data_IF_657252134337
#
_entry.id   IF_657252134337
#
_cell.length_a   1.000
_cell.length_b   1.000
_cell.length_c   1.000
_cell.angle_alpha   90.00
_cell.angle_beta   90.00
_cell.angle_gamma   90.00
#
_symmetry.space_group_name_H-M   'P 1'
#
loop_
_entity.id
_entity.type
_entity.pdbx_description
1 polymer ?
#
# COMPACT_ATOMS: atom_id res chain seq x y z
N UNK A 1 15.79 34.15 -30.71
CA UNK A 1 15.91 33.86 -29.00
C UNK A 1 14.70 33.49 -28.95
N UNK A 2 13.58 34.14 -29.43
CA UNK A 2 12.05 33.38 -29.28
C UNK A 2 11.49 31.82 -29.25
N UNK A 3 12.46 31.29 -30.15
CA UNK A 3 11.90 29.59 -30.57
C UNK A 3 12.55 28.96 -29.68
N UNK A 4 13.64 29.10 -28.76
CA UNK A 4 14.34 28.54 -27.79
C UNK A 4 13.00 28.20 -26.31
N UNK A 5 12.51 29.56 -26.11
CA UNK A 5 11.29 29.71 -25.15
C UNK A 5 10.38 28.52 -25.46
N UNK A 6 9.97 28.75 -26.38
CA UNK A 6 8.56 28.13 -26.67
C UNK A 6 8.56 26.72 -27.07
N UNK A 7 10.02 26.16 -27.23
CA UNK A 7 10.09 24.31 -26.99
C UNK A 7 10.44 23.93 -25.62
N UNK A 8 11.01 24.77 -24.61
CA UNK A 8 11.08 24.73 -23.13
C UNK A 8 9.51 24.74 -22.35
N UNK A 9 8.87 25.69 -22.49
CA UNK A 9 7.44 25.28 -22.26
C UNK A 9 6.75 24.20 -22.77
N UNK A 10 6.40 23.77 -23.61
CA UNK A 10 6.26 22.42 -24.28
C UNK A 10 6.50 21.68 -23.97
N UNK A 11 7.79 21.30 -23.96
CA UNK A 11 8.61 19.86 -22.80
C UNK A 11 8.22 20.23 -21.72
N UNK A 12 7.85 20.95 -20.72
CA UNK A 12 7.21 20.91 -19.50
C UNK A 12 6.17 21.15 -18.88
N UNK A 13 4.84 21.19 -20.06
CA UNK A 13 3.95 20.56 -20.48
C UNK A 13 3.70 19.23 -20.59
N UNK A 14 4.44 18.37 -21.62
CA UNK A 14 4.38 16.99 -21.63
C UNK A 14 5.07 16.09 -19.98
N UNK A 15 5.84 17.05 -19.40
CA UNK A 15 6.10 16.87 -17.71
C UNK A 15 5.04 16.61 -16.94
N UNK A 16 4.25 17.17 -17.05
CA UNK A 16 3.06 17.05 -16.17
C UNK A 16 2.22 15.96 -16.54
N UNK A 17 1.85 15.32 -17.07
CA UNK A 17 0.91 13.98 -17.23
C UNK A 17 1.55 12.75 -17.22
N UNK A 18 2.88 13.21 -16.35
CA UNK A 18 3.34 11.64 -15.95
C UNK A 18 2.84 11.08 -14.34
N UNK A 19 2.12 12.34 -13.57
CA UNK A 19 1.85 11.57 -12.01
C UNK A 19 0.92 10.86 -11.97
N UNK A 20 1.40 9.15 -11.83
CA UNK A 20 0.28 8.35 -11.20
C UNK A 20 -0.98 8.90 -10.29
N UNK A 21 -1.46 7.67 -10.12
CA UNK A 21 -2.86 8.42 -9.39
C UNK A 21 -2.39 8.22 -7.72
N UNK A 22 -2.34 8.99 -6.71
CA UNK A 22 -2.12 9.01 -5.50
C UNK A 22 -3.45 8.04 -4.87
N UNK A 23 -3.56 7.48 -3.80
CA UNK A 23 -4.03 6.44 -2.81
C UNK A 23 -3.58 6.85 -1.64
N UNK A 24 -4.72 7.80 -0.96
CA UNK A 24 -4.17 7.96 0.58
C UNK A 24 -4.96 6.92 1.22
N UNK A 25 -4.17 6.53 2.66
CA UNK A 25 -5.05 5.43 3.62
C UNK A 25 -4.34 6.30 4.84
N UNK A 26 -5.60 5.88 5.22
CA UNK A 26 -5.69 6.23 7.12
C UNK A 26 -5.44 5.07 8.32
N UNK A 27 -4.49 5.07 8.87
CA UNK A 27 -4.20 4.11 9.54
C UNK A 27 -4.74 4.29 10.87
N UNK A 28 -5.15 3.58 11.63
CA UNK A 28 -5.58 3.93 13.14
C UNK A 28 -4.14 4.77 13.89
N UNK A 29 -4.18 5.24 14.98
CA UNK A 29 -3.34 5.61 15.95
C UNK A 29 -2.85 4.27 16.27
N UNK A 30 -1.16 4.86 16.13
CA UNK A 30 -0.37 3.78 17.06
C UNK A 30 0.17 2.45 16.08
N UNK A 31 -0.90 2.09 15.13
CA UNK A 31 -1.26 1.14 14.13
C UNK A 31 0.97 1.03 13.67
N UNK A 32 0.72 -0.69 13.75
CA UNK A 32 2.21 -0.95 13.87
C UNK A 32 1.71 -2.70 13.17
N UNK A 33 2.91 -3.05 12.09
CA UNK A 33 3.04 -4.58 11.45
C UNK A 33 2.74 -4.16 10.25
N UNK A 34 2.15 -5.06 9.35
CA UNK A 34 1.75 -5.66 7.41
C UNK A 34 0.24 -4.51 7.50
N UNK A 35 0.05 -3.92 6.52
CA UNK A 35 -0.90 -3.17 6.19
C UNK A 35 -1.09 -3.98 4.45
N UNK A 36 -2.52 -4.20 4.53
CA UNK A 36 -2.79 -4.96 3.56
C UNK A 36 -3.95 -3.79 2.83
N UNK A 37 -3.65 -3.42 1.34
CA UNK A 37 -4.45 -2.63 0.77
C UNK A 37 -5.57 -3.43 -0.11
N UNK A 38 -6.31 -3.90 -0.42
CA UNK A 38 -7.23 -5.06 -0.97
C UNK A 38 -8.36 -3.95 -1.95
N UNK A 39 -7.74 -3.82 -3.22
CA UNK A 39 -9.00 -3.61 -4.32
C UNK A 39 -10.13 -4.19 -4.69
N UNK A 40 -11.11 -3.79 -4.75
CA UNK A 40 -12.35 -4.23 -4.74
C UNK A 40 -12.81 -3.67 -6.01
N UNK A 41 -13.59 -4.83 -7.03
CA UNK A 41 -14.39 -4.67 -7.90
C UNK A 41 -15.90 -3.77 -7.78
N UNK A 42 -16.44 -4.52 -7.30
CA UNK A 42 -17.73 -4.48 -6.49
C UNK A 42 -17.71 -3.34 -5.58
N UNK A 43 -17.93 -1.85 -5.60
CA UNK A 43 -18.05 -0.95 -5.24
C UNK A 43 -19.71 -0.58 -3.83
N UNK A 44 -20.24 -0.95 -4.97
CA UNK A 44 -21.87 -0.81 -4.36
C UNK A 44 -21.98 -1.55 -3.64
N UNK A 45 -21.82 -3.17 -3.40
CA UNK A 45 -22.06 -4.33 -2.33
C UNK A 45 -20.76 -4.30 -1.48
N UNK A 46 -19.70 -3.59 -1.55
CA UNK A 46 -18.62 -3.61 -0.04
C UNK A 46 -18.21 -1.71 -0.41
N UNK A 47 -18.18 -1.11 0.59
CA UNK A 47 -18.07 0.12 0.84
C UNK A 47 -16.68 0.18 1.23
N UNK A 48 -15.87 0.95 0.93
CA UNK A 48 -14.89 1.52 0.93
C UNK A 48 -14.67 2.80 2.17
N UNK A 49 -14.63 2.41 3.09
CA UNK A 49 -14.57 3.38 4.00
C UNK A 49 -13.37 4.34 3.68
N UNK A 50 -14.14 6.18 3.87
CA UNK A 50 -13.40 7.31 3.87
C UNK A 50 -13.45 8.00 5.10
N UNK A 51 -12.30 8.67 5.47
CA UNK A 51 -11.98 9.56 6.61
C UNK A 51 -11.22 10.91 6.12
N UNK A 52 -11.70 12.18 5.80
CA UNK A 52 -11.18 12.84 5.52
C UNK A 52 -10.54 13.09 4.38
N UNK A 53 -11.43 12.37 3.18
CA UNK A 53 -10.99 11.98 1.92
C UNK A 53 -9.51 10.92 1.90
N UNK A 54 -9.59 9.94 2.86
CA UNK A 54 -8.41 8.73 3.02
C UNK A 54 -9.26 7.70 2.82
N UNK A 55 -8.91 6.52 2.24
CA UNK A 55 -9.09 5.19 2.38
C UNK A 55 -8.66 4.78 4.39
N UNK A 56 -10.22 4.37 4.80
CA UNK A 56 -9.28 4.00 6.56
C UNK A 56 -9.64 2.43 6.29
N UNK A 57 -8.12 2.71 7.35
CA UNK A 57 -7.79 1.11 7.50
C UNK A 57 -8.66 0.96 8.75
N UNK A 58 -8.80 -0.65 8.70
CA UNK A 58 -9.16 -1.40 9.92
C UNK A 58 -8.25 -1.20 10.85
N UNK A 59 -8.48 -1.48 12.51
CA UNK A 59 -7.59 -1.53 13.78
C UNK A 59 -6.57 -3.31 13.14
N UNK A 60 -7.08 -4.25 12.16
CA UNK A 60 -5.99 -5.07 11.60
C UNK A 60 -5.37 -4.75 10.27
N UNK A 61 -5.04 -3.53 10.25
CA UNK A 61 -4.34 -2.90 9.00
C UNK A 61 -4.89 -3.51 7.72
N UNK A 62 -6.42 -3.42 7.42
CA UNK A 62 -6.85 -3.66 6.35
C UNK A 62 -7.41 -2.85 5.50
N UNK A 63 -7.07 -1.94 4.88
CA UNK A 63 -7.93 -0.80 3.80
C UNK A 63 -8.66 -1.45 2.59
N UNK A 64 -9.51 -0.93 2.06
CA UNK A 64 -10.26 -1.50 1.18
C UNK A 64 -10.62 -0.44 -0.36
N UNK A 65 -10.12 -0.27 -1.40
CA UNK A 65 -9.83 0.74 -1.87
C UNK A 65 -10.79 0.20 -3.22
N UNK A 66 -11.48 1.00 -4.19
CA UNK A 66 -11.51 0.72 -5.48
C UNK A 66 -10.74 -0.21 -6.69
N UNK A 67 -11.23 -1.00 -6.94
CA UNK A 67 -9.67 -1.80 -7.69
C UNK A 67 -9.24 -0.46 -9.54
N UNK A 68 -9.78 0.22 -9.84
CA UNK A 68 -10.04 1.33 -10.67
C UNK A 68 -9.00 2.37 -10.75
N UNK A 69 -8.44 2.28 -9.20
CA UNK A 69 -7.32 3.19 -8.98
C UNK A 69 -5.96 2.17 -9.39
N UNK A 70 -5.98 0.85 -9.38
CA UNK A 70 -4.88 -0.05 -9.57
C UNK A 70 -4.55 -0.44 -10.66
N UNK A 71 -5.38 -0.14 -11.93
CA UNK A 71 -5.34 -0.21 -13.20
C UNK A 71 -3.73 0.45 -14.01
N UNK A 72 -3.60 1.83 -13.47
CA UNK A 72 -2.78 2.64 -14.11
C UNK A 72 -1.65 2.66 -13.32
N UNK A 73 -0.71 3.03 -13.28
CA UNK A 73 0.52 3.39 -12.26
C UNK A 73 -0.14 4.61 -11.13
N UNK A 74 0.06 3.86 -9.93
CA UNK A 74 -0.37 4.72 -9.05
C UNK A 74 0.64 3.86 -8.15
N UNK A 75 0.21 5.47 -6.76
CA UNK A 75 1.34 5.78 -5.82
C UNK A 75 -0.05 5.38 -4.45
N UNK A 76 1.08 4.71 -3.44
CA UNK A 76 -0.05 4.66 -2.29
C UNK A 76 0.77 5.82 -0.89
N UNK A 77 0.10 6.06 -0.16
CA UNK A 77 0.42 7.07 0.90
C UNK A 77 0.05 6.73 2.18
N UNK A 78 0.62 6.86 3.04
CA UNK A 78 -0.39 6.14 4.66
C UNK A 78 -0.10 7.02 5.57
N UNK A 79 -1.10 7.64 6.10
CA UNK A 79 -0.81 8.30 7.36
C UNK A 79 -0.97 8.14 8.39
N UNK A 80 -0.80 8.38 9.46
CA UNK A 80 -1.33 8.01 10.92
C UNK A 80 -1.43 9.62 11.55
N UNK A 81 -2.26 9.66 12.34
CA UNK A 81 -2.38 11.24 12.94
C UNK A 81 -1.91 12.44 11.84
N UNK A 82 -2.44 12.27 10.44
CA UNK A 82 -2.22 13.34 9.18
C UNK A 82 -1.02 13.33 8.90
N UNK A 83 0.17 12.37 9.44
CA UNK A 83 1.44 12.28 9.14
C UNK A 83 1.46 11.38 8.38
N UNK A 84 2.02 12.27 6.96
CA UNK A 84 2.39 10.85 5.67
C UNK A 84 3.79 9.73 6.38
N UNK A 85 3.44 8.57 6.89
CA UNK A 85 4.36 7.24 7.11
C UNK A 85 5.10 6.79 6.44
N UNK A 86 4.17 6.50 5.06
CA UNK A 86 5.01 5.51 4.19
C UNK A 86 6.45 5.71 3.76
N UNK A 87 6.70 6.53 4.03
CA UNK A 87 8.78 6.50 4.27
C UNK A 87 8.93 6.20 5.09
N UNK A 88 8.36 5.71 6.70
CA UNK A 88 8.99 4.86 7.12
C UNK A 88 8.88 3.15 7.36
N UNK A 89 8.10 3.12 6.17
CA UNK A 89 7.66 1.50 5.56
C UNK A 89 8.27 0.46 5.51
N UNK A 90 8.50 -0.53 4.99
CA UNK A 90 9.38 -1.65 4.36
C UNK A 90 8.33 -2.75 3.85
N UNK A 91 9.09 -3.37 3.07
CA UNK A 91 8.78 -4.35 2.21
C UNK A 91 7.96 -3.77 1.59
N UNK A 92 7.32 -2.50 0.49
CA UNK A 92 6.10 -2.04 -0.15
C UNK A 92 6.35 -2.91 -1.50
N UNK A 93 5.07 -3.29 -1.41
CA UNK A 93 4.97 -3.76 -3.39
C UNK A 93 3.24 -4.37 -3.31
N UNK A 94 3.48 -4.05 -4.33
CA UNK A 94 2.40 -4.75 -5.55
C UNK A 94 2.27 -6.18 -5.54
N UNK A 95 1.58 -7.36 -4.93
CA UNK A 95 1.74 -8.69 -4.82
C UNK A 95 0.09 -9.14 -5.78
N UNK A 96 0.45 -10.33 -6.24
CA UNK A 96 -0.24 -11.77 -6.86
C UNK A 96 -0.08 -12.63 -6.28
N UNK A 97 -0.79 -13.52 -5.87
CA UNK A 97 -0.30 -14.65 -4.99
C UNK A 97 -1.68 -15.79 -5.38
N UNK A 98 -1.08 -16.45 -5.79
CA UNK A 98 -2.20 -17.76 -6.11
C UNK A 98 -2.81 -18.99 -5.41
N UNK A 99 -3.95 -18.56 -4.71
CA UNK A 99 -4.54 -19.54 -4.05
C UNK A 99 -4.75 -21.25 -4.50
N UNK A 100 -3.99 -22.15 -4.76
CA UNK A 100 -4.61 -22.88 -5.43
C UNK A 100 -5.46 -23.91 -4.84
N UNK A 101 -5.50 -23.81 -3.35
CA UNK A 101 -7.00 -24.44 -3.03
C UNK A 101 -8.15 -23.71 -3.34
N UNK A 102 -8.63 -22.22 -3.53
CA UNK A 102 -9.40 -21.34 -4.01
C UNK A 102 -9.58 -21.17 -5.56
N UNK A 103 -8.21 -21.79 -6.15
CA UNK A 103 -7.88 -21.37 -7.86
C UNK A 103 -8.09 -19.54 -7.92
N UNK A 104 -7.84 -19.14 -7.25
CA UNK A 104 -8.33 -17.33 -7.22
C UNK A 104 -6.45 -16.61 -7.03
N UNK A 105 -6.68 -15.58 -7.69
CA UNK A 105 -5.62 -14.60 -7.73
C UNK A 105 -5.95 -13.68 -6.65
N UNK A 106 -4.99 -13.77 -5.90
CA UNK A 106 -5.50 -12.52 -4.46
C UNK A 106 -4.13 -11.27 -5.40
N UNK A 107 -4.60 -10.37 -5.85
CA UNK A 107 -3.96 -8.92 -5.87
C UNK A 107 -4.23 -8.00 -4.89
N UNK A 108 -2.91 -7.56 -4.28
CA UNK A 108 -3.60 -6.43 -3.23
C UNK A 108 -2.08 -6.16 -3.07
N UNK A 109 -1.72 -5.00 -2.05
CA UNK A 109 -0.87 -3.89 -1.59
C UNK A 109 -0.39 -4.42 -0.71
N UNK A 110 1.00 -4.35 0.04
CA UNK A 110 1.19 -4.13 1.21
C UNK A 110 2.38 -3.40 1.87
N UNK A 111 2.73 -3.54 2.77
CA UNK A 111 3.36 -2.35 3.54
C UNK A 111 3.95 -3.17 4.71
N UNK A 112 4.76 -2.99 5.28
CA UNK A 112 5.24 -3.48 6.70
C UNK A 112 5.65 -2.19 7.49
N UNK A 113 5.04 -1.41 8.35
CA UNK A 113 5.42 -0.08 9.10
C UNK A 113 6.11 -1.09 10.74
N UNK A 114 7.02 -1.07 10.50
CA UNK A 114 8.28 -1.13 11.96
C UNK A 114 7.61 -0.05 13.07
N UNK A 115 7.85 -0.99 14.24
CA UNK A 115 7.76 -0.48 15.73
C UNK A 115 8.63 0.81 15.63
N UNK A 116 8.22 2.12 16.65
CA UNK A 116 9.00 3.05 16.48
C UNK A 116 10.27 3.20 16.62
N UNK A 117 11.12 2.53 17.59
CA UNK A 117 12.29 2.09 17.25
C UNK A 117 13.01 2.02 16.16
N UNK A 118 12.19 1.20 15.15
CA UNK A 118 12.99 0.49 14.23
C UNK A 118 12.73 1.20 12.82
N UNK A 119 11.41 2.10 12.65
CA UNK A 119 11.55 3.12 11.54
C UNK A 119 12.54 4.26 11.40
N UNK A 120 13.26 4.71 11.88
CA UNK A 120 14.62 5.60 11.95
C UNK A 120 15.73 4.59 10.69
N UNK A 121 15.69 3.60 10.94
CA UNK A 121 16.43 2.18 10.48
C UNK A 121 16.43 1.94 9.03
N UNK A 122 17.17 2.73 8.16
CA UNK A 122 17.26 2.76 6.40
C UNK A 122 17.12 1.30 6.16
N UNK A 123 15.81 1.22 5.27
CA UNK A 123 15.63 -0.03 4.36
C UNK A 123 16.56 -0.52 3.49
N UNK A 124 18.03 0.28 3.63
CA UNK A 124 19.29 -0.65 2.98
C UNK A 124 20.28 -0.99 4.04
N UNK A 125 19.95 -1.09 5.78
CA UNK A 125 20.77 -1.42 6.50
C UNK A 125 20.55 -2.69 6.68
N UNK A 126 21.79 -3.57 6.99
CA UNK A 126 21.99 -4.44 7.36
C UNK A 126 21.39 -5.45 8.53
N UNK A 127 21.08 -4.37 8.98
CA UNK A 127 19.64 -5.08 9.89
C UNK A 127 18.21 -5.56 9.62
N UNK A 128 17.88 -5.06 8.19
CA UNK A 128 16.87 -5.85 7.22
C UNK A 128 17.10 -6.64 6.63
N UNK A 129 18.21 -7.34 6.20
CA UNK A 129 18.80 -7.98 5.60
C UNK A 129 19.41 -9.16 6.16
N UNK A 130 19.39 -9.19 7.72
CA UNK A 130 19.84 -10.73 8.13
C UNK A 130 18.51 -11.53 7.77
N UNK A 131 19.05 -12.42 7.59
CA UNK A 131 18.63 -13.66 6.80
C UNK A 131 17.44 -14.01 7.55
N UNK A 132 17.66 -14.24 9.35
CA UNK A 132 16.38 -14.59 10.54
C UNK A 132 15.32 -13.23 10.09
N UNK A 133 15.40 -12.12 9.64
CA UNK A 133 14.64 -10.88 10.35
C UNK A 133 13.53 -11.83 9.20
N UNK A 134 13.94 -11.09 7.56
CA UNK A 134 13.40 -11.08 6.38
C UNK A 134 12.48 -12.50 6.40
N UNK A 135 13.18 -13.88 6.83
CA UNK A 135 12.35 -15.00 6.78
C UNK A 135 11.46 -14.84 7.92
N UNK A 136 11.50 -14.48 9.19
CA UNK A 136 10.49 -14.29 10.02
C UNK A 136 9.52 -12.83 9.64
N UNK A 137 9.79 -11.90 8.81
CA UNK A 137 8.84 -10.79 8.62
C UNK A 137 7.99 -11.67 7.54
N UNK A 138 8.58 -12.09 6.85
CA UNK A 138 7.91 -13.16 5.46
C UNK A 138 6.42 -14.25 5.87
N UNK A 139 7.34 -14.96 7.11
CA UNK A 139 6.56 -16.05 7.55
C UNK A 139 5.25 -15.18 8.49
N UNK A 140 5.64 -14.28 9.25
CA UNK A 140 4.76 -13.41 9.92
C UNK A 140 3.58 -12.74 9.27
N UNK A 141 4.24 -12.32 7.88
CA UNK A 141 3.05 -11.95 6.80
C UNK A 141 2.16 -12.89 6.26
N UNK A 142 2.84 -14.11 5.75
CA UNK A 142 2.01 -14.97 5.09
C UNK A 142 1.02 -15.43 6.26
N UNK A 143 1.56 -16.07 7.25
CA UNK A 143 0.20 -16.29 8.59
C UNK A 143 -0.77 -15.35 8.56
N UNK A 144 -0.22 -14.32 9.27
CA UNK A 144 -1.47 -12.96 9.24
C UNK A 144 -2.29 -12.98 8.00
N UNK A 145 -1.88 -12.89 7.07
CA UNK A 145 -2.54 -12.30 5.64
C UNK A 145 -3.98 -13.88 5.52
N UNK A 146 -3.29 -14.95 5.76
CA UNK A 146 -3.93 -16.41 6.17
C UNK A 146 -5.17 -16.25 7.08
N UNK A 147 -5.15 -15.85 8.27
CA UNK A 147 -5.42 -15.76 9.27
C UNK A 147 -6.61 -14.48 8.64
N UNK A 148 -6.43 -13.42 8.24
CA UNK A 148 -7.06 -12.59 8.05
C UNK A 148 -8.17 -12.93 6.77
N UNK A 149 -7.66 -13.66 6.14
CA UNK A 149 -8.69 -14.43 5.21
C UNK A 149 -9.68 -15.26 5.62
N UNK A 150 -8.89 -16.24 6.73
CA UNK A 150 -10.19 -17.76 7.19
C UNK A 150 -10.98 -16.98 8.11
N UNK A 151 -10.41 -15.78 8.92
CA UNK A 151 -11.27 -14.74 10.04
C UNK A 151 -11.98 -13.78 9.18
N UNK A 152 -12.23 -14.17 7.80
CA UNK A 152 -13.37 -13.10 7.55
C UNK A 152 -13.02 -11.36 7.40
N UNK A 153 -11.96 -11.37 7.50
CA UNK A 153 -11.44 -9.96 7.56
C UNK A 153 -10.95 -9.57 6.30
N UNK A 154 -10.07 -10.40 5.43
CA UNK A 154 -10.12 -9.74 4.16
C UNK A 154 -11.26 -10.39 3.33
N UNK A 155 -11.78 -9.86 2.08
CA UNK A 155 -12.56 -10.55 1.24
C UNK A 155 -11.60 -9.83 -0.07
N UNK A 156 -12.09 -10.75 -1.20
CA UNK A 156 -11.76 -10.69 -2.98
C UNK A 156 -13.24 -10.94 -3.41
N UNK A 157 -13.64 -8.69 -3.74
CA UNK A 157 -14.82 -9.08 -4.28
C UNK A 157 -14.39 -8.48 -5.45
#
# INVERSE_FOLDING_TARGET
MKLRFTLLLLLSLCALSSYGQQIDIALPDHYQGWVFIIPVHDTVAFPCPLVKGKYLATTQGVAYIPDAYTHKKFQVRLFQQGHNVEPETKYAGLVEDYSAQQKVVYRYVEFYLPESKERPIPSSAEYWRQANRMTMLSKQKKDRFNTLLTSKQIFFK
#
